data_IF_138886458170
#
_entry.id   IF_138886458170
#
_cell.length_a   1.000
_cell.length_b   1.000
_cell.length_c   1.000
_cell.angle_alpha   90.00
_cell.angle_beta   90.00
_cell.angle_gamma   90.00
#
_symmetry.space_group_name_H-M   'P 1'
#
loop_
_entity.id
_entity.type
_entity.pdbx_description
1 polymer ?
#
# COMPACT_ATOMS: atom_id res chain seq x y z
N UNK A 1 31.35 -18.86 30.73
CA UNK A 1 30.07 -19.08 29.76
C UNK A 1 29.86 -17.26 30.20
N UNK A 2 29.97 -16.55 29.34
CA UNK A 2 29.91 -15.02 29.08
C UNK A 2 28.40 -15.22 29.43
N UNK A 3 28.07 -14.51 29.92
CA UNK A 3 26.50 -13.66 30.19
C UNK A 3 26.32 -12.59 29.32
N UNK A 4 25.51 -12.91 28.54
CA UNK A 4 24.23 -11.97 27.34
C UNK A 4 23.41 -10.94 28.07
N UNK A 5 24.02 -9.50 28.04
CA UNK A 5 23.74 -8.51 28.78
C UNK A 5 22.65 -7.73 27.22
N UNK A 6 21.35 -7.96 27.95
CA UNK A 6 20.42 -7.53 26.77
C UNK A 6 20.38 -6.04 27.18
N UNK A 7 20.73 -4.90 26.47
CA UNK A 7 19.95 -3.71 26.52
C UNK A 7 18.65 -3.81 25.80
N UNK A 8 17.88 -3.15 26.74
CA UNK A 8 16.69 -2.43 26.42
C UNK A 8 16.98 -1.76 25.20
N UNK A 9 16.11 -1.64 23.88
CA UNK A 9 16.26 -0.26 22.79
C UNK A 9 15.57 0.86 23.44
N UNK A 10 15.97 1.71 23.08
CA UNK A 10 14.86 3.12 23.52
C UNK A 10 13.53 3.26 23.79
N UNK A 11 12.86 3.26 24.68
CA UNK A 11 11.50 3.49 24.94
C UNK A 11 11.22 4.93 23.67
N UNK A 12 9.90 4.81 22.92
CA UNK A 12 9.35 5.63 22.34
C UNK A 12 9.03 6.85 23.29
N UNK A 13 9.79 8.17 23.06
CA UNK A 13 10.00 8.99 23.82
C UNK A 13 8.12 9.81 23.24
N UNK A 14 7.36 9.96 24.45
CA UNK A 14 6.21 11.14 24.12
C UNK A 14 6.16 12.11 23.57
N UNK A 15 6.75 11.72 22.24
CA UNK A 15 6.90 13.48 21.26
C UNK A 15 5.27 14.07 21.69
N UNK A 16 4.98 15.33 21.55
CA UNK A 16 4.19 16.44 22.05
C UNK A 16 3.89 16.22 20.54
N UNK A 17 2.61 16.65 20.37
CA UNK A 17 1.41 16.04 19.34
C UNK A 17 1.80 17.12 18.24
N UNK A 18 3.17 17.69 18.00
CA UNK A 18 3.12 18.84 16.80
C UNK A 18 4.61 18.51 15.83
N UNK A 19 5.28 17.39 16.62
CA UNK A 19 6.73 16.99 16.11
C UNK A 19 6.98 15.74 15.36
N UNK A 20 6.25 15.26 14.85
CA UNK A 20 5.84 14.16 14.43
C UNK A 20 4.60 13.99 13.12
N UNK A 21 5.46 13.11 12.24
CA UNK A 21 4.78 12.89 10.63
C UNK A 21 4.45 11.27 11.11
N UNK A 22 3.70 10.44 10.85
CA UNK A 22 3.43 9.48 10.16
C UNK A 22 3.65 9.18 8.91
N UNK A 23 4.64 8.43 7.72
CA UNK A 23 4.44 8.25 6.93
C UNK A 23 3.56 7.03 6.40
N UNK A 24 3.17 6.59 5.10
CA UNK A 24 2.84 5.67 4.42
C UNK A 24 2.80 5.97 2.96
N UNK A 25 3.93 5.44 2.18
CA UNK A 25 4.46 5.90 0.91
C UNK A 25 3.92 4.52 -0.08
N UNK A 26 2.77 4.13 -0.96
CA UNK A 26 2.30 3.19 -1.66
C UNK A 26 2.14 3.56 -2.75
N UNK A 27 2.10 2.18 -3.70
CA UNK A 27 2.08 2.09 -5.07
C UNK A 27 0.25 1.25 -5.08
N UNK A 28 -0.37 1.84 -5.99
CA UNK A 28 -1.82 1.21 -6.57
C UNK A 28 -1.73 0.89 -7.60
N UNK A 29 -2.45 -0.35 -7.96
CA UNK A 29 -2.51 -1.25 -9.43
C UNK A 29 -4.02 -1.16 -9.98
N UNK A 30 -4.31 -0.01 -11.01
CA UNK A 30 -5.73 -0.39 -11.59
C UNK A 30 -5.65 -1.06 -12.76
N UNK A 31 -6.29 -2.59 -12.37
CA UNK A 31 -6.80 -3.38 -13.54
C UNK A 31 -8.01 -3.56 -13.73
N UNK A 32 -8.08 -2.82 -15.06
CA UNK A 32 -9.33 -2.27 -15.79
C UNK A 32 -9.99 -3.04 -16.77
N UNK A 33 -11.30 -3.36 -16.50
CA UNK A 33 -12.49 -3.59 -18.00
C UNK A 33 -13.29 -2.99 -17.84
N UNK A 34 -13.58 -2.66 -18.77
CA UNK A 34 -13.99 -0.96 -19.30
C UNK A 34 -14.04 0.16 -18.48
N UNK A 35 -15.43 0.48 -17.94
CA UNK A 35 -16.12 1.33 -16.63
C UNK A 35 -15.32 0.69 -15.60
N UNK A 36 -15.13 -0.42 -15.24
CA UNK A 36 -14.61 -1.00 -13.82
C UNK A 36 -13.23 -1.42 -13.56
N UNK A 37 -13.50 -1.96 -12.06
CA UNK A 37 -11.88 -1.73 -11.65
C UNK A 37 -12.18 -3.01 -10.79
N UNK A 38 -10.78 -3.64 -10.92
CA UNK A 38 -10.99 -4.80 -10.39
C UNK A 38 -10.33 -4.55 -8.31
N UNK A 39 -10.87 -4.94 -7.27
CA UNK A 39 -10.55 -4.94 -6.31
C UNK A 39 -10.00 -5.89 -5.63
N UNK A 40 -9.41 -6.46 -4.75
CA UNK A 40 -9.13 -7.58 -3.25
C UNK A 40 -9.83 -7.24 -2.39
N UNK A 41 -10.36 -8.40 -1.88
CA UNK A 41 -10.88 -8.35 -0.52
C UNK A 41 -9.26 -8.25 0.66
N UNK A 42 -9.73 -7.00 1.37
CA UNK A 42 -8.25 -6.99 2.79
C UNK A 42 -8.95 -7.72 3.83
N UNK A 43 -7.78 -8.66 4.25
CA UNK A 43 -8.09 -9.60 5.34
C UNK A 43 -7.87 -9.31 6.63
N UNK A 44 -7.24 -7.61 6.51
CA UNK A 44 -7.00 -6.80 7.99
C UNK A 44 -8.64 -5.95 7.94
N UNK A 45 -9.45 -6.18 6.98
CA UNK A 45 -10.66 -5.38 7.27
C UNK A 45 -11.95 -6.24 6.63
N UNK A 46 -12.31 -7.41 6.68
CA UNK A 46 -13.08 -8.54 6.72
C UNK A 46 -14.23 -7.61 6.18
N UNK A 47 -14.77 -7.68 4.71
CA UNK A 47 -15.55 -7.16 3.99
C UNK A 47 -15.03 -5.86 3.06
N UNK A 48 -14.62 -5.41 3.52
CA UNK A 48 -13.47 -4.18 2.37
C UNK A 48 -12.44 -4.82 1.40
N UNK A 49 -12.37 -4.26 0.58
CA UNK A 49 -11.89 -4.02 -0.72
C UNK A 49 -11.60 -3.21 -1.15
N UNK A 50 -9.96 -3.48 -2.24
CA UNK A 50 -9.02 -2.69 -2.36
C UNK A 50 -8.58 -2.53 -3.27
N UNK A 51 -7.67 -1.85 -4.34
CA UNK A 51 -7.06 -2.05 -5.35
C UNK A 51 -5.65 -3.13 -5.25
N UNK A 52 -5.34 -3.68 -5.78
CA UNK A 52 -3.78 -4.59 -5.77
C UNK A 52 -2.82 -3.27 -5.52
N UNK A 53 -1.61 -3.19 -4.08
CA UNK A 53 -0.87 -2.59 -4.14
C UNK A 53 -0.85 -2.97 -2.50
N UNK A 54 0.45 -1.53 -1.83
CA UNK A 54 1.21 -1.87 -0.87
C UNK A 54 2.15 -0.65 -0.54
N UNK A 55 2.55 -0.88 0.52
CA UNK A 55 4.17 0.02 0.74
C UNK A 55 5.38 -0.17 0.26
N UNK A 56 5.88 0.68 -0.22
CA UNK A 56 7.14 0.48 -1.25
C UNK A 56 7.97 0.02 0.02
N UNK A 57 9.06 -1.10 -0.45
CA UNK A 57 10.40 -1.50 0.78
C UNK A 57 11.60 -1.00 0.45
N UNK A 58 12.29 -0.41 1.30
CA UNK A 58 13.48 0.06 1.79
C UNK A 58 14.90 -1.42 1.87
N UNK A 59 15.98 -1.20 1.08
CA UNK A 59 16.44 -2.01 1.57
C UNK A 59 18.35 -1.20 1.52
N UNK A 60 19.07 -2.09 2.22
CA UNK A 60 20.22 -1.63 2.57
C UNK A 60 21.18 -1.25 1.51
N UNK A 61 21.59 0.47 2.07
CA UNK A 61 22.23 0.84 2.92
C UNK A 61 21.22 2.11 3.63
N UNK A 62 20.00 2.08 2.81
CA UNK A 62 19.04 2.75 3.53
C UNK A 62 18.81 3.26 4.90
N UNK A 63 18.83 1.98 5.71
CA UNK A 63 18.99 1.55 6.82
C UNK A 63 19.64 2.92 7.55
N UNK A 64 20.76 2.94 7.52
CA UNK A 64 21.46 4.28 7.95
C UNK A 64 20.92 5.73 8.00
N UNK A 65 20.68 5.56 6.53
CA UNK A 65 20.25 6.82 6.03
C UNK A 65 18.55 7.28 6.86
N UNK A 66 17.95 6.54 7.06
CA UNK A 66 16.63 6.73 7.37
C UNK A 66 16.51 6.40 9.08
N UNK A 67 17.56 5.67 9.62
CA UNK A 67 17.98 6.22 11.52
C UNK A 67 18.21 7.32 10.91
N UNK A 68 19.45 8.06 10.41
CA UNK A 68 19.52 9.42 11.02
C UNK A 68 18.34 10.44 10.35
N UNK A 69 17.44 9.91 9.77
CA UNK A 69 16.41 10.90 9.47
C UNK A 69 15.48 11.03 10.77
N UNK A 70 15.72 9.95 11.84
CA UNK A 70 14.85 9.66 12.96
C UNK A 70 13.60 8.82 12.49
N UNK A 71 13.54 8.11 11.05
CA UNK A 71 12.46 7.21 10.91
C UNK A 71 12.67 5.83 11.93
N UNK A 72 11.10 5.97 12.01
CA UNK A 72 10.57 4.95 13.01
C UNK A 72 9.68 3.76 12.31
N UNK A 73 10.18 2.54 11.81
CA UNK A 73 9.07 1.50 11.11
C UNK A 73 7.64 1.35 12.03
N UNK A 74 6.74 1.35 11.83
CA UNK A 74 5.43 0.72 12.13
C UNK A 74 5.93 -0.70 12.42
N UNK A 75 5.72 -1.24 13.59
CA UNK A 75 5.81 -2.66 13.84
C UNK A 75 4.43 -3.65 14.20
N UNK A 76 3.79 -3.88 12.89
CA UNK A 76 2.54 -4.54 13.47
C UNK A 76 2.98 -5.85 13.87
N UNK A 77 2.66 -6.47 15.17
CA UNK A 77 2.64 -7.59 15.59
C UNK A 77 2.46 -8.74 15.62
N UNK A 78 1.33 -8.80 14.35
CA UNK A 78 0.47 -9.96 14.12
C UNK A 78 1.01 -10.12 12.12
N UNK A 79 1.43 -8.91 11.71
CA UNK A 79 2.35 -9.10 10.50
C UNK A 79 3.74 -9.32 10.20
N UNK A 80 4.32 -9.38 11.39
CA UNK A 80 5.96 -9.94 11.20
C UNK A 80 6.37 -10.11 10.41
N UNK A 81 7.02 -10.77 9.09
CA UNK A 81 8.04 -10.67 8.22
C UNK A 81 7.41 -9.69 6.90
N UNK A 82 5.95 -10.01 6.67
CA UNK A 82 5.49 -8.83 5.37
C UNK A 82 5.74 -7.28 5.17
N UNK A 83 5.31 -7.18 6.81
CA UNK A 83 5.87 -5.58 7.18
C UNK A 83 7.28 -5.06 7.01
N UNK A 84 7.96 -5.96 6.76
CA UNK A 84 9.45 -5.65 6.90
C UNK A 84 9.65 -4.88 6.28
N UNK A 85 10.50 -3.82 6.65
CA UNK A 85 11.07 -2.53 5.42
C UNK A 85 10.22 -1.89 4.80
N UNK A 86 8.89 -1.80 5.27
CA UNK A 86 8.22 -0.86 5.01
C UNK A 86 8.03 0.29 4.92
N UNK A 87 8.04 1.24 4.14
CA UNK A 87 8.21 2.70 4.12
C UNK A 87 6.76 3.18 4.55
N UNK A 88 6.52 2.95 5.90
CA UNK A 88 5.30 3.17 6.75
C UNK A 88 6.06 3.15 8.34
N UNK A 89 5.66 4.65 8.43
CA UNK A 89 6.28 4.74 10.12
C UNK A 89 6.27 5.72 10.57
N UNK A 90 7.08 6.23 11.59
CA UNK A 90 6.99 7.52 12.49
C UNK A 90 8.20 8.42 12.07
N UNK A 91 8.08 9.29 11.54
CA UNK A 91 10.29 10.71 11.50
C UNK A 91 9.31 12.18 12.33
N UNK A 92 10.46 12.72 12.94
CA UNK A 92 10.45 14.12 12.98
C UNK A 92 9.74 15.02 11.95
N UNK A 93 9.38 15.82 12.11
CA UNK A 93 8.57 16.57 11.18
C UNK A 93 10.03 17.55 10.60
N UNK A 94 10.90 18.01 11.47
CA UNK A 94 12.18 18.48 10.92
C UNK A 94 12.90 17.34 9.34
N UNK A 95 12.47 16.46 9.56
CA UNK A 95 13.11 15.42 8.99
C UNK A 95 12.45 15.26 7.73
N UNK A 96 11.48 15.63 7.71
CA UNK A 96 10.19 15.00 6.31
C UNK A 96 10.36 15.76 4.90
N UNK A 97 11.06 16.99 4.77
CA UNK A 97 11.76 17.46 3.63
C UNK A 97 12.77 16.04 2.78
N UNK A 98 13.86 16.18 4.08
CA UNK A 98 14.86 15.27 3.54
C UNK A 98 14.29 13.55 3.07
N UNK A 99 13.01 13.68 3.73
CA UNK A 99 12.63 11.97 3.82
C UNK A 99 12.51 12.11 2.40
N UNK A 100 11.91 13.15 1.95
CA UNK A 100 11.13 12.87 0.65
C UNK A 100 11.98 13.70 -0.41
N UNK A 101 13.25 14.17 -0.14
CA UNK A 101 14.22 14.29 -1.07
C UNK A 101 14.69 12.71 -1.32
N UNK A 102 15.06 11.52 -0.35
CA UNK A 102 15.51 10.71 -0.45
C UNK A 102 14.91 9.88 -1.10
N UNK A 103 13.49 10.24 -0.85
CA UNK A 103 12.34 8.83 -1.91
C UNK A 103 12.49 9.31 -2.91
N UNK A 104 12.81 10.56 -3.50
CA UNK A 104 12.52 11.17 -5.13
C UNK A 104 13.65 10.54 -5.44
N UNK A 105 14.77 10.42 -4.86
CA UNK A 105 15.98 10.05 -5.71
C UNK A 105 15.83 8.74 -5.67
N UNK A 106 14.82 7.78 -5.75
CA UNK A 106 14.63 6.23 -5.95
C UNK A 106 15.99 5.18 -5.11
N UNK A 107 16.95 6.17 -4.54
CA UNK A 107 18.15 5.10 -3.44
C UNK A 107 17.50 4.19 -3.12
N UNK A 108 18.12 2.90 -2.71
CA UNK A 108 17.76 1.92 -1.85
C UNK A 108 16.41 1.45 -1.86
N UNK A 109 15.64 1.66 -2.32
CA UNK A 109 14.14 1.20 -2.02
C UNK A 109 13.59 0.52 -3.61
N UNK A 110 12.33 -0.01 -2.98
CA UNK A 110 11.82 -0.45 -4.33
C UNK A 110 11.17 0.46 -5.30
N UNK A 111 11.52 0.23 -6.70
CA UNK A 111 10.11 0.81 -7.69
C UNK A 111 9.06 1.13 -7.35
N UNK A 112 8.21 1.02 -8.37
CA UNK A 112 6.60 1.16 -8.53
C UNK A 112 6.20 -0.89 -9.00
N UNK A 113 7.42 -0.67 -9.61
CA UNK A 113 7.12 -1.98 -10.75
C UNK A 113 7.96 -3.62 -9.62
N UNK A 114 8.22 -3.23 -9.17
CA UNK A 114 8.89 -4.16 -7.97
C UNK A 114 7.92 -4.03 -6.73
N UNK A 115 7.40 -3.09 -6.38
CA UNK A 115 6.38 -3.22 -5.53
C UNK A 115 4.96 -3.77 -5.89
N UNK A 116 4.80 -3.28 -6.97
CA UNK A 116 3.16 -3.84 -7.27
C UNK A 116 3.19 -5.33 -7.96
N UNK A 117 4.55 -5.19 -7.90
CA UNK A 117 4.24 -6.97 -9.02
C UNK A 117 4.65 -7.90 -7.77
N UNK A 118 5.37 -7.65 -6.31
CA UNK A 118 5.10 -8.16 -5.54
C UNK A 118 3.79 -8.15 -4.83
N UNK A 119 3.25 -7.29 -4.67
CA UNK A 119 2.30 -6.85 -3.69
C UNK A 119 0.98 -7.71 -4.27
N UNK A 120 0.92 -7.86 -5.48
CA UNK A 120 -0.02 -8.22 -6.76
C UNK A 120 0.25 -9.91 -6.19
N UNK A 121 1.25 -10.44 -6.50
CA UNK A 121 1.69 -11.63 -6.34
C UNK A 121 1.07 -12.19 -5.23
N UNK A 122 1.07 -11.28 -3.82
CA UNK A 122 0.98 -11.76 -2.55
C UNK A 122 -0.22 -11.77 -2.56
N UNK A 123 -1.24 -10.50 -3.13
CA UNK A 123 -2.67 -10.60 -2.88
C UNK A 123 -3.32 -11.85 -3.36
N UNK A 124 -2.96 -11.94 -4.66
CA UNK A 124 -3.49 -13.19 -5.62
C UNK A 124 -2.78 -14.49 -4.68
N UNK A 125 -2.03 -14.82 -3.90
CA UNK A 125 -1.91 -15.87 -3.04
C UNK A 125 -2.84 -15.90 -1.80
N UNK A 126 -3.48 -14.23 -1.29
CA UNK A 126 -4.49 -14.56 -0.05
C UNK A 126 -5.71 -14.63 -0.77
N UNK A 127 -5.89 -14.06 -1.53
CA UNK A 127 -7.38 -14.04 -2.61
C UNK A 127 -7.79 -15.79 -2.64
N UNK A 128 -7.04 -16.66 -3.00
CA UNK A 128 -6.49 -17.73 -3.20
C UNK A 128 -6.32 -18.63 -4.55
N UNK A 129 -5.62 -17.62 -5.22
CA UNK A 129 -4.75 -17.61 -6.77
C UNK A 129 -3.72 -18.01 -6.93
N UNK A 130 -2.68 -18.36 -6.08
CA UNK A 130 -1.22 -18.53 -6.05
C UNK A 130 -1.12 -18.62 -7.12
N UNK A 131 -1.23 -19.34 -8.45
CA UNK A 131 -0.84 -19.85 -10.05
C UNK A 131 -1.12 -18.55 -10.67
N UNK A 132 -1.82 -17.80 -9.95
CA UNK A 132 -1.58 -16.48 -11.52
C UNK A 132 -0.46 -15.58 -11.13
N UNK A 133 0.33 -15.84 -9.65
CA UNK A 133 1.46 -15.01 -9.32
C UNK A 133 2.48 -14.98 -10.42
N UNK A 134 2.63 -16.24 -10.91
CA UNK A 134 3.88 -16.43 -11.45
C UNK A 134 3.85 -15.48 -12.99
N UNK A 135 2.49 -15.31 -13.38
CA UNK A 135 2.48 -14.61 -14.07
C UNK A 135 3.16 -13.11 -13.83
N UNK A 136 2.46 -12.56 -13.08
CA UNK A 136 2.94 -11.11 -12.35
C UNK A 136 4.36 -10.82 -12.72
N UNK A 137 5.45 -11.53 -12.82
CA UNK A 137 7.17 -11.42 -13.37
C UNK A 137 6.86 -10.21 -14.70
N UNK A 138 6.22 -10.61 -15.57
CA UNK A 138 6.70 -10.08 -16.83
C UNK A 138 5.80 -9.12 -16.65
N UNK A 139 4.64 -8.15 -16.36
CA UNK A 139 3.87 -7.18 -16.58
C UNK A 139 4.28 -6.40 -16.56
N UNK A 140 4.03 -5.35 -17.75
CA UNK A 140 4.43 -4.03 -17.81
C UNK A 140 3.67 -3.31 -17.09
N UNK A 141 3.87 -2.29 -16.13
CA UNK A 141 2.94 -0.84 -15.97
C UNK A 141 3.39 0.34 -16.06
N UNK A 142 2.07 1.10 -16.59
CA UNK A 142 2.30 2.64 -16.51
C UNK A 142 2.02 3.05 -15.49
N UNK A 143 2.93 4.20 -15.44
CA UNK A 143 2.73 5.75 -14.19
C UNK A 143 1.58 6.11 -14.89
N UNK A 144 0.35 6.64 -13.50
CA UNK A 144 -0.84 7.35 -14.05
C UNK A 144 -0.40 8.72 -13.58
N UNK A 145 -0.30 8.52 -12.27
CA UNK A 145 -0.27 9.74 -11.72
C UNK A 145 -0.02 9.47 -10.13
N UNK A 146 1.13 10.37 -9.62
CA UNK A 146 0.66 10.95 -7.87
C UNK A 146 -0.05 11.19 -6.82
N UNK A 147 -0.33 10.97 -6.33
CA UNK A 147 -1.26 11.16 -4.93
C UNK A 147 -0.17 11.58 -3.88
N UNK A 148 -0.19 13.16 -3.52
CA UNK A 148 0.52 13.57 -1.75
C UNK A 148 -0.37 14.10 -1.12
N UNK A 149 -0.93 13.87 0.24
CA UNK A 149 -1.62 13.93 1.31
C UNK A 149 -0.04 14.54 2.43
N UNK A 150 -0.95 15.67 3.03
CA UNK A 150 -0.60 16.09 4.06
C UNK A 150 0.63 16.55 3.94
N UNK A 151 1.34 16.76 5.07
CA UNK A 151 1.10 16.33 6.20
C UNK A 151 0.13 17.04 7.23
N UNK A 152 -0.85 16.10 7.41
CA UNK A 152 -2.06 16.77 8.26
C UNK A 152 -2.67 16.13 9.84
N UNK A 153 -2.83 16.86 10.82
CA UNK A 153 -3.37 16.48 11.72
C UNK A 153 -4.50 15.61 11.98
N UNK A 154 -4.30 14.07 12.53
CA UNK A 154 -5.15 13.24 12.19
C UNK A 154 -5.83 13.05 13.76
N UNK A 155 -7.26 13.41 13.74
CA UNK A 155 -8.03 13.21 15.04
C UNK A 155 -7.57 12.01 15.81
N UNK A 156 -7.74 12.39 16.74
CA UNK A 156 -7.20 11.97 18.16
C UNK A 156 -5.63 10.86 18.58
N UNK A 157 -4.57 11.20 17.39
CA UNK A 157 -3.29 10.93 17.36
C UNK A 157 -2.49 12.42 17.99
N UNK A 158 -1.43 11.89 18.37
CA UNK A 158 -0.05 12.72 18.40
C UNK A 158 0.66 13.08 17.11
N UNK A 159 0.35 12.88 16.48
CA UNK A 159 1.34 12.80 15.01
C UNK A 159 0.58 13.85 13.83
N UNK A 160 0.90 14.36 12.43
CA UNK A 160 0.66 14.85 11.20
C UNK A 160 0.75 13.37 10.58
N UNK A 161 -0.21 13.13 9.61
CA UNK A 161 0.12 12.11 8.43
C UNK A 161 0.48 13.13 7.24
N UNK A 162 1.20 11.93 6.66
CA UNK A 162 1.57 12.28 5.34
C UNK A 162 1.47 10.96 4.57
N UNK A 163 0.74 11.01 2.97
CA UNK A 163 1.09 9.65 2.34
C UNK A 163 1.39 10.48 0.85
N UNK A 164 2.14 9.19 0.04
CA UNK A 164 1.77 9.52 -1.00
C UNK A 164 1.81 7.88 -1.80
N UNK A 165 0.70 8.41 -3.07
CA UNK A 165 0.20 6.87 -3.56
C UNK A 165 0.54 7.06 -5.10
N UNK A 166 1.24 6.17 -5.62
CA UNK A 166 1.33 6.04 -6.75
C UNK A 166 0.69 5.19 -7.95
N UNK A 167 0.23 5.76 -8.20
CA UNK A 167 -1.17 4.96 -9.42
C UNK A 167 -0.81 4.69 -10.50
N UNK A 168 -0.34 3.46 -10.94
CA UNK A 168 -0.26 2.59 -11.79
C UNK A 168 -1.15 1.79 -12.73
N UNK A 169 -1.38 1.63 -14.29
CA UNK A 169 -2.13 0.85 -15.14
C UNK A 169 -1.24 -0.25 -15.29
N UNK A 170 -1.94 -1.60 -15.34
CA UNK A 170 -1.96 -2.56 -15.63
C UNK A 170 -1.61 -2.64 -17.54
N UNK A 171 -0.35 -2.75 -18.09
CA UNK A 171 -0.28 -3.03 -19.28
C UNK A 171 0.02 -4.31 -20.30
N UNK A 172 -1.07 -4.12 -20.88
CA UNK A 172 -1.68 -5.33 -22.13
C UNK A 172 -1.07 -5.28 -22.98
N UNK A 173 0.01 -5.38 -23.89
CA UNK A 173 1.08 -5.33 -25.10
C UNK A 173 1.17 -6.62 -25.23
N UNK A 174 1.39 -8.00 -24.60
CA UNK A 174 1.92 -8.90 -24.73
C UNK A 174 0.39 -10.33 -24.45
N UNK A 175 1.17 -11.43 -24.63
CA UNK A 175 -0.34 -12.45 -24.50
C UNK A 175 0.22 -12.96 -22.36
N UNK A 176 1.04 -12.67 -21.58
CA UNK A 176 1.25 -12.95 -20.31
C UNK A 176 0.08 -12.23 -19.86
N UNK A 177 0.64 -10.72 -20.17
CA UNK A 177 -0.25 -10.06 -19.71
C UNK A 177 -1.82 -9.71 -20.22
N UNK A 178 -2.65 -10.07 -20.83
CA UNK A 178 -3.26 -10.13 -21.24
C UNK A 178 -4.25 -11.36 -20.38
N UNK A 179 -3.61 -12.73 -20.66
CA UNK A 179 -3.92 -14.07 -19.69
C UNK A 179 -3.97 -13.40 -18.67
N UNK A 180 -3.03 -12.28 -17.88
CA UNK A 180 -2.98 -12.47 -16.46
C UNK A 180 -4.47 -11.60 -16.18
N UNK A 181 -4.55 -10.39 -17.06
CA UNK A 181 -5.63 -9.48 -17.21
C UNK A 181 -7.09 -10.33 -16.94
N UNK A 182 -7.18 -11.06 -18.13
CA UNK A 182 -8.57 -11.79 -18.46
C UNK A 182 -8.70 -12.86 -17.12
N UNK A 183 -7.53 -13.44 -16.46
CA UNK A 183 -7.93 -14.18 -15.29
C UNK A 183 -8.40 -13.52 -14.57
N UNK A 184 -8.16 -12.68 -13.78
CA UNK A 184 -8.24 -11.69 -12.51
C UNK A 184 -9.45 -11.11 -13.27
N UNK A 185 -9.86 -10.44 -14.17
CA UNK A 185 -10.87 -9.88 -14.35
C UNK A 185 -12.16 -10.84 -14.48
N UNK A 186 -11.89 -12.28 -14.86
CA UNK A 186 -13.03 -13.45 -14.53
C UNK A 186 -13.02 -13.74 -13.84
N UNK A 187 -12.10 -13.92 -12.42
CA UNK A 187 -12.26 -13.66 -10.30
C UNK A 187 -13.29 -12.85 -10.40
N UNK A 188 -13.48 -11.53 -10.81
CA UNK A 188 -14.28 -10.53 -10.00
C UNK A 188 -15.58 -10.30 -11.15
N UNK A 189 -16.04 -11.56 -11.35
CA UNK A 189 -17.52 -11.44 -11.87
C UNK A 189 -17.79 -12.80 -11.75
N UNK A 190 -16.94 -13.73 -11.26
CA UNK A 190 -17.24 -15.39 -10.84
C UNK A 190 -18.28 -15.34 -9.54
N UNK A 191 -19.27 -15.55 -9.22
CA UNK A 191 -20.06 -15.59 -8.12
C UNK A 191 -19.71 -16.15 -7.16
N UNK A 192 -18.61 -17.84 -7.33
CA UNK A 192 -18.13 -18.33 -6.03
C UNK A 192 -16.73 -17.87 -5.53
N UNK A 193 -16.65 -16.72 -6.33
CA UNK A 193 -15.40 -16.26 -5.69
C UNK A 193 -15.47 -14.52 -5.16
N UNK A 194 -15.90 -14.83 -3.95
CA UNK A 194 -16.25 -13.68 -2.89
C UNK A 194 -14.91 -12.69 -2.37
N UNK A 195 -13.45 -13.48 -3.05
CA UNK A 195 -12.63 -12.61 -2.37
C UNK A 195 -12.35 -11.29 -3.58
N UNK A 196 -12.29 -11.38 -4.85
CA UNK A 196 -12.18 -10.62 -5.79
C UNK A 196 -13.50 -10.28 -6.55
N UNK A 197 -13.73 -8.58 -6.49
CA UNK A 197 -15.01 -7.45 -7.10
C UNK A 197 -14.46 -7.17 -8.24
N UNK A 198 -15.71 -6.54 -8.86
CA UNK A 198 -15.00 -5.04 -9.96
C UNK A 198 -16.28 -4.30 -8.99
N UNK A 199 -15.65 -2.85 -9.25
CA UNK A 199 -16.31 -1.96 -9.22
C UNK A 199 -16.43 -0.49 -9.79
N UNK A 200 -17.37 -0.59 -10.57
CA UNK A 200 -17.17 0.94 -11.42
C UNK A 200 -16.79 2.54 -11.00
N UNK A 201 -16.66 3.95 -11.41
CA UNK A 201 -16.19 4.73 -10.58
C UNK A 201 -16.77 5.52 -9.89
N UNK A 202 -18.70 5.10 -10.17
CA UNK A 202 -19.32 5.83 -8.89
C UNK A 202 -19.46 4.97 -7.60
N UNK A 203 -19.26 3.52 -8.05
CA UNK A 203 -19.36 2.94 -6.72
C UNK A 203 -18.09 3.20 -5.69
N UNK A 204 -16.72 3.23 -6.67
CA UNK A 204 -15.67 3.15 -5.72
C UNK A 204 -15.99 4.92 -5.40
N UNK A 205 -16.32 6.27 -5.77
CA UNK A 205 -16.90 7.33 -4.83
C UNK A 205 -17.43 7.04 -4.29
N UNK A 206 -19.18 6.17 -4.40
CA UNK A 206 -19.60 6.12 -3.12
C UNK A 206 -18.85 5.31 -1.99
N UNK A 207 -18.88 4.35 -2.18
CA UNK A 207 -17.38 3.46 -1.27
C UNK A 207 -18.40 1.79 -0.98
N UNK A 208 -19.30 2.15 -2.11
CA UNK A 208 -19.59 0.50 -2.20
C UNK A 208 -19.86 0.27 -3.55
N UNK A 209 -19.89 -1.20 -3.78
CA UNK A 209 -20.27 -1.95 -4.59
C UNK A 209 -21.13 -3.43 -4.18
N UNK A 210 -22.22 -3.24 -4.33
CA UNK A 210 -23.07 -3.97 -3.69
C UNK A 210 -23.11 -4.28 -2.45
N UNK A 211 -22.80 -5.02 -1.46
CA UNK A 211 -22.62 -5.47 -0.32
C UNK A 211 -21.47 -5.31 0.38
N UNK A 212 -20.14 -5.04 -0.73
CA UNK A 212 -18.64 -5.21 -0.87
C UNK A 212 -18.70 -3.64 -0.23
N UNK A 213 -18.00 -2.88 1.13
CA UNK A 213 -17.11 -2.31 1.49
C UNK A 213 -16.13 -1.65 0.50
N UNK A 214 -15.77 -0.49 -0.21
CA UNK A 214 -14.63 0.06 -1.02
C UNK A 214 -13.94 0.85 0.13
N UNK A 215 -12.70 0.34 0.37
CA UNK A 215 -11.84 1.35 0.74
C UNK A 215 -11.48 3.05 0.19
N UNK A 216 -11.44 3.59 1.20
CA UNK A 216 -11.42 4.64 0.81
C UNK A 216 -10.49 5.35 -0.24
N UNK A 217 -9.06 4.58 -0.23
CA UNK A 217 -8.06 5.18 -0.86
C UNK A 217 -8.17 4.65 -2.03
N UNK A 218 -9.04 3.38 -2.34
CA UNK A 218 -9.49 3.57 -3.92
C UNK A 218 -10.04 4.53 -4.59
N UNK A 219 -10.51 5.92 -3.84
CA UNK A 219 -10.68 6.79 -4.33
C UNK A 219 -9.55 7.36 -5.62
N UNK A 220 -8.62 7.00 -5.16
CA UNK A 220 -7.08 7.39 -6.17
C UNK A 220 -7.50 6.69 -7.23
N UNK A 221 -7.65 5.76 -7.76
CA UNK A 221 -7.78 4.74 -8.79
C UNK A 221 -8.51 5.61 -9.68
N UNK A 222 -9.57 6.72 -9.56
CA UNK A 222 -10.06 7.57 -10.00
C UNK A 222 -10.36 9.13 -10.11
N UNK A 223 -9.70 9.51 -9.42
CA UNK A 223 -9.09 10.88 -8.96
C UNK A 223 -7.97 11.01 -7.88
N UNK A 224 -8.24 12.19 -7.68
CA UNK A 224 -7.03 13.03 -6.72
C UNK A 224 -7.62 13.08 -5.20
N UNK A 225 -8.72 12.90 -4.66
CA UNK A 225 -9.37 13.17 -3.90
C UNK A 225 -9.84 11.43 -3.20
N UNK A 226 -9.45 11.79 -1.95
CA UNK A 226 -10.44 10.59 -1.23
C UNK A 226 -11.81 10.96 -0.78
N UNK A 227 -12.44 9.79 -0.57
CA UNK A 227 -13.99 9.67 -0.69
C UNK A 227 -14.74 9.55 1.15
N UNK A 228 -13.65 9.06 2.01
CA UNK A 228 -14.10 8.94 3.28
C UNK A 228 -12.46 8.69 3.90
N UNK A 229 -12.86 9.07 5.73
CA UNK A 229 -11.97 8.47 6.37
C UNK A 229 -11.62 6.81 6.84
N UNK A 230 -10.11 6.48 6.70
CA UNK A 230 -9.93 5.17 6.34
C UNK A 230 -10.69 4.13 7.37
N UNK A 231 -10.76 3.54 6.81
CA UNK A 231 -11.55 2.07 8.00
C UNK A 231 -10.39 1.51 9.08
N UNK A 232 -11.18 1.56 9.79
CA UNK A 232 -10.05 1.27 11.35
C UNK A 232 -9.61 -0.84 10.88
N UNK A 233 -8.74 -0.97 10.92
CA UNK A 233 -8.75 -2.82 10.93
C UNK A 233 -8.96 -3.29 12.13
N UNK A 234 -9.51 -5.00 11.70
CA UNK A 234 -9.72 -5.50 12.88
C UNK A 234 -8.40 -5.97 13.71
N UNK A 235 -9.04 -6.12 14.63
CA UNK A 235 -7.32 -6.62 15.74
C UNK A 235 -7.43 -8.08 15.76
#
# INVERSE_FOLDING_TARGET
>A
MGSLVFRPGPRPSSARPSRAVRISYCALLRIRDDDRFVLFHTSSRPGAYAPPGGVFKYFPPAVELLEHLGFQPERHSSRGVRTRADLRGVLPLRSFAGFRQWFASGAYREDAQECLRRELTEELTEVGFPDLGDRVREVGLAHVRTVSEGPYPVSGKDYRQARLFEVHDLVVTGGASERLREAVVALSVDPGVSTVVSATAAEIVHGRAGHSLIAPHTAYLVGTRRTGADLPPVQ
#
